data_IF_136382178705
#
_entry.id   IF_136382178705
#
_cell.length_a   1.000
_cell.length_b   1.000
_cell.length_c   1.000
_cell.angle_alpha   90.00
_cell.angle_beta   90.00
_cell.angle_gamma   90.00
#
_symmetry.space_group_name_H-M   'P 1'
#
loop_
_entity.id
_entity.type
_entity.pdbx_description
1 polymer ?
#
# COMPACT_ATOMS: atom_id res chain seq x y z
N UNK A 1 -13.00 -3.75 4.53
CA UNK A 1 -13.39 -3.42 5.86
C UNK A 1 -13.10 -1.44 6.18
N UNK A 2 -14.20 -0.97 6.22
CA UNK A 2 -14.36 0.48 6.54
C UNK A 2 -13.66 1.27 7.93
N UNK A 3 -12.46 1.83 7.97
CA UNK A 3 -11.95 2.65 8.79
C UNK A 3 -12.11 4.45 8.94
N UNK A 4 -12.81 4.93 9.48
CA UNK A 4 -12.89 6.16 9.57
C UNK A 4 -12.10 7.03 10.95
N UNK A 5 -10.91 7.72 10.90
CA UNK A 5 -9.69 8.44 11.38
C UNK A 5 -9.62 7.39 12.54
N UNK A 6 -9.07 6.39 12.36
CA UNK A 6 -9.23 5.33 13.89
C UNK A 6 -8.06 4.24 13.29
N UNK A 7 -7.35 3.82 14.42
CA UNK A 7 -7.15 2.33 14.46
C UNK A 7 -8.16 0.79 14.66
N UNK A 8 -7.51 0.02 13.78
CA UNK A 8 -8.22 -1.32 14.53
C UNK A 8 -7.00 -2.07 14.72
N UNK A 9 -6.81 -2.95 15.78
CA UNK A 9 -6.00 -3.89 16.41
C UNK A 9 -6.64 -5.37 15.48
N UNK A 10 -6.03 -5.53 15.01
CA UNK A 10 -5.96 -7.27 14.01
C UNK A 10 -5.89 -8.37 15.35
N UNK A 11 -6.36 -9.78 15.47
CA UNK A 11 -6.18 -10.83 15.87
C UNK A 11 -5.02 -11.26 16.20
N UNK A 12 -4.13 -11.39 14.73
CA UNK A 12 -2.67 -12.08 14.42
C UNK A 12 -2.14 -10.62 15.40
N UNK A 13 -0.44 -11.96 15.70
CA UNK A 13 0.40 -11.36 16.96
C UNK A 13 1.43 -11.62 16.51
N UNK A 14 2.80 -11.22 16.42
CA UNK A 14 3.93 -12.10 16.54
C UNK A 14 5.10 -10.91 16.30
N UNK A 15 6.66 -11.74 16.25
CA UNK A 15 7.58 -10.91 16.17
C UNK A 15 8.30 -11.10 14.40
N UNK A 16 7.24 -11.73 13.92
CA UNK A 16 7.64 -12.50 12.46
C UNK A 16 6.63 -12.66 12.00
N UNK A 17 6.19 -12.12 10.58
CA UNK A 17 5.02 -12.01 10.18
C UNK A 17 4.87 -11.58 8.65
N UNK A 18 4.18 -12.19 7.91
CA UNK A 18 3.92 -11.48 6.68
C UNK A 18 2.22 -10.87 6.79
N UNK A 19 2.62 -9.94 5.88
CA UNK A 19 1.10 -9.18 5.91
C UNK A 19 0.83 -8.72 4.26
N UNK A 20 -0.34 -9.03 3.96
CA UNK A 20 -0.95 -8.64 2.64
C UNK A 20 -2.37 -7.64 2.75
N UNK A 21 -2.27 -6.68 2.33
CA UNK A 21 -3.45 -6.01 2.42
C UNK A 21 -3.96 -4.95 1.15
N UNK A 22 -4.96 -4.71 0.88
CA UNK A 22 -5.80 -3.49 -0.29
C UNK A 22 -6.38 -2.48 0.22
N UNK A 23 -5.94 -1.25 0.15
CA UNK A 23 -6.10 -0.22 0.77
C UNK A 23 -7.43 0.70 -0.34
N UNK A 24 -8.34 1.25 -0.48
CA UNK A 24 -9.27 1.47 -1.63
C UNK A 24 -10.06 2.45 -0.95
N UNK A 25 -10.80 3.04 -1.78
CA UNK A 25 -11.54 4.53 -1.75
C UNK A 25 -11.18 5.39 -0.18
N UNK A 26 -10.14 5.72 -0.02
CA UNK A 26 -9.43 6.40 1.56
C UNK A 26 -9.11 8.40 0.55
N UNK A 27 -9.53 8.70 1.45
CA UNK A 27 -9.68 10.40 1.62
C UNK A 27 -8.45 10.68 1.33
N UNK A 28 -8.45 11.69 -0.15
CA UNK A 28 -7.22 12.05 -0.35
C UNK A 28 -6.56 13.20 0.68
N UNK A 29 -5.56 13.64 0.53
CA UNK A 29 -4.37 13.63 1.85
C UNK A 29 -4.34 13.09 3.31
N UNK A 30 -4.77 12.22 3.07
CA UNK A 30 -4.97 11.11 4.39
C UNK A 30 -3.18 10.11 4.27
N UNK A 31 -3.44 9.40 5.52
CA UNK A 31 -2.55 8.46 5.74
C UNK A 31 -2.68 7.17 5.83
N UNK A 32 -3.23 5.90 5.08
CA UNK A 32 -2.89 4.75 5.54
C UNK A 32 -2.05 3.95 5.75
N UNK A 33 -2.36 2.78 6.22
CA UNK A 33 -1.52 1.44 6.59
C UNK A 33 -1.64 1.41 8.11
N UNK A 34 0.02 0.53 8.67
CA UNK A 34 -0.47 0.03 9.41
C UNK A 34 0.88 0.34 10.44
N UNK A 35 0.34 0.02 12.06
CA UNK A 35 0.71 0.16 13.09
C UNK A 35 1.17 -1.22 14.01
N UNK A 36 2.74 -1.62 13.90
CA UNK A 36 3.93 -3.35 14.10
C UNK A 36 3.99 -2.95 15.14
N UNK A 37 4.52 -4.21 15.51
CA UNK A 37 5.31 -4.23 16.67
C UNK A 37 4.47 -3.46 18.24
N UNK A 38 3.59 -3.23 17.82
CA UNK A 38 3.35 -2.40 19.13
C UNK A 38 2.72 -2.91 20.39
N UNK A 39 3.17 -1.75 21.71
CA UNK A 39 2.31 -2.75 22.76
C UNK A 39 1.92 -1.10 23.60
N UNK A 40 0.75 -0.82 23.95
CA UNK A 40 0.06 0.43 24.36
C UNK A 40 0.51 0.64 25.61
N UNK A 41 1.05 -0.40 26.57
CA UNK A 41 2.08 -0.31 27.83
C UNK A 41 3.54 0.20 27.73
N UNK A 42 3.81 -0.26 27.14
CA UNK A 42 4.68 0.34 27.18
C UNK A 42 5.45 1.52 26.05
N UNK A 43 4.33 1.83 25.36
CA UNK A 43 4.71 2.83 24.24
C UNK A 43 5.15 2.38 22.61
N UNK A 44 5.56 1.42 22.91
CA UNK A 44 6.85 0.87 21.59
C UNK A 44 5.52 0.52 20.17
N UNK A 45 5.96 1.06 19.36
CA UNK A 45 5.44 1.10 18.00
C UNK A 45 6.12 1.37 16.96
N UNK A 46 6.22 0.52 15.90
CA UNK A 46 6.24 0.80 14.17
C UNK A 46 5.22 1.43 13.35
N UNK A 47 5.60 2.09 12.58
CA UNK A 47 4.28 2.52 11.71
C UNK A 47 4.56 2.44 10.51
N UNK A 48 3.86 1.86 9.59
CA UNK A 48 3.89 2.13 8.00
C UNK A 48 3.01 2.56 7.46
N UNK A 49 3.17 3.40 6.86
CA UNK A 49 2.16 4.76 5.97
C UNK A 49 2.24 4.72 4.57
N UNK A 50 1.22 4.97 3.89
CA UNK A 50 1.20 5.61 2.81
C UNK A 50 0.57 6.91 3.10
N UNK A 51 1.63 8.33 2.66
CA UNK A 51 0.96 9.69 3.07
C UNK A 51 0.97 10.36 1.75
N UNK A 52 -0.60 10.30 1.49
CA UNK A 52 -0.87 10.99 0.03
C UNK A 52 -0.66 12.59 -0.31
N UNK A 53 -0.59 13.36 1.62
CA UNK A 53 -0.21 14.74 0.77
C UNK A 53 0.89 14.83 0.41
N UNK A 54 2.12 14.08 0.84
CA UNK A 54 3.68 13.88 0.61
C UNK A 54 3.91 12.88 -0.61
N UNK A 55 3.03 12.04 -0.61
CA UNK A 55 3.35 11.46 -1.89
C UNK A 55 4.23 10.18 -1.37
N UNK A 56 4.22 9.91 -0.42
CA UNK A 56 5.42 9.22 0.19
C UNK A 56 4.93 7.38 1.28
N UNK A 57 5.93 6.65 1.03
CA UNK A 57 5.54 5.70 1.61
C UNK A 57 6.62 5.46 2.90
N UNK A 58 6.23 5.73 4.37
CA UNK A 58 6.93 5.96 5.68
C UNK A 58 7.08 4.82 6.05
N UNK A 59 8.37 4.57 7.04
CA UNK A 59 8.72 3.50 7.99
C UNK A 59 8.99 3.97 8.61
N UNK A 60 7.88 4.89 10.05
CA UNK A 60 7.88 5.51 11.12
C UNK A 60 8.71 5.00 12.88
N UNK A 61 9.60 4.54 12.87
CA UNK A 61 10.55 4.23 14.06
C UNK A 61 10.85 5.08 14.95
N UNK A 62 10.26 6.21 15.03
CA UNK A 62 10.88 7.04 16.12
C UNK A 62 10.31 6.61 17.82
N UNK A 63 8.96 5.93 17.89
CA UNK A 63 8.78 5.21 18.68
C UNK A 63 9.08 3.96 19.18
N UNK A 64 10.02 2.93 17.63
CA UNK A 64 9.75 1.62 17.72
C UNK A 64 10.43 0.66 18.90
N UNK A 65 11.83 1.53 19.59
CA UNK A 65 11.87 0.82 20.66
C UNK A 65 12.06 2.33 21.89
N UNK A 66 12.15 1.71 23.27
CA UNK A 66 12.57 2.51 24.54
C UNK A 66 13.72 2.40 24.83
N UNK A 67 14.81 2.01 24.33
CA UNK A 67 15.91 1.24 24.47
C UNK A 67 16.18 1.24 25.73
N UNK A 68 15.38 0.23 26.54
CA UNK A 68 16.25 -0.31 27.88
C UNK A 68 16.45 -1.55 28.33
N UNK A 69 16.55 -2.33 27.21
CA UNK A 69 16.80 -3.29 26.98
C UNK A 69 18.50 -3.47 27.52
N UNK A 70 19.08 -5.09 27.79
CA UNK A 70 20.26 -5.07 27.84
C UNK A 70 21.54 -4.81 27.00
N UNK A 71 20.81 -4.90 25.72
CA UNK A 71 21.49 -4.68 24.45
C UNK A 71 21.83 -3.21 24.46
N UNK A 72 21.31 -2.56 24.37
CA UNK A 72 21.28 -0.92 24.08
C UNK A 72 22.34 -0.71 25.66
N UNK A 73 21.76 -0.85 26.82
CA UNK A 73 22.22 -0.33 27.73
C UNK A 73 23.88 -0.63 28.30
N UNK A 74 24.16 -2.08 28.15
CA UNK A 74 25.05 -2.55 27.71
C UNK A 74 26.27 -2.43 27.06
N UNK A 75 26.10 -1.89 26.37
CA UNK A 75 26.91 -0.99 25.11
C UNK A 75 26.60 0.67 25.13
N UNK A 76 25.62 1.02 25.96
CA UNK A 76 26.08 2.46 25.93
C UNK A 76 26.06 3.06 24.37
N UNK A 77 24.86 2.50 23.83
CA UNK A 77 23.92 2.93 22.08
C UNK A 77 22.63 2.98 22.01
N UNK A 78 21.99 3.79 21.29
CA UNK A 78 20.68 3.92 21.39
C UNK A 78 20.36 3.20 19.62
N UNK A 79 19.44 2.71 19.49
CA UNK A 79 18.87 2.44 17.88
C UNK A 79 18.68 3.56 17.54
N UNK A 80 18.86 3.66 15.86
CA UNK A 80 18.31 4.65 15.24
C UNK A 80 17.17 5.14 14.86
N UNK A 81 16.18 6.21 15.07
CA UNK A 81 14.93 6.17 14.91
C UNK A 81 14.11 7.17 14.24
N UNK A 82 15.42 7.69 13.23
CA UNK A 82 14.89 8.45 11.99
C UNK A 82 13.94 7.87 11.10
N UNK A 83 12.59 8.21 10.70
CA UNK A 83 12.01 7.68 9.44
C UNK A 83 12.74 7.72 8.29
N UNK A 84 12.67 5.73 7.61
CA UNK A 84 13.23 6.13 6.44
C UNK A 84 11.61 6.19 5.46
N UNK A 85 11.98 6.56 4.48
CA UNK A 85 10.90 6.53 3.45
C UNK A 85 11.34 6.81 1.97
N UNK A 86 10.20 6.68 1.18
CA UNK A 86 10.78 6.94 -0.18
C UNK A 86 9.41 7.67 -1.18
N UNK A 87 9.52 7.90 -2.60
CA UNK A 87 8.49 8.84 -2.82
C UNK A 87 7.88 7.74 -3.76
N UNK A 88 6.50 7.92 -3.67
CA UNK A 88 5.37 6.55 -4.32
C UNK A 88 4.24 7.60 -4.79
N UNK A 89 3.87 7.78 -6.05
CA UNK A 89 2.23 7.81 -6.50
C UNK A 89 1.88 6.97 -7.06
N UNK A 90 0.85 7.23 -6.42
CA UNK A 90 -0.50 6.29 -7.42
C UNK A 90 -1.24 7.03 -8.99
N UNK A 91 -1.49 6.04 -9.36
CA UNK A 91 -2.05 6.84 -10.97
C UNK A 91 -3.57 6.87 -10.77
N UNK A 92 -4.20 7.66 -11.63
CA UNK A 92 -5.27 7.88 -11.93
C UNK A 92 -5.84 6.81 -13.55
N UNK A 93 -6.39 6.06 -12.80
CA UNK A 93 -7.01 4.95 -14.04
C UNK A 93 -8.67 5.54 -14.60
N UNK A 94 -8.23 5.42 -16.05
CA UNK A 94 -9.15 5.81 -16.98
C UNK A 94 -9.74 4.68 -17.39
N UNK A 95 -11.45 4.72 -17.85
CA UNK A 95 -11.70 3.39 -17.89
C UNK A 95 -13.03 3.92 -19.01
N UNK A 96 -13.13 3.44 -19.98
CA UNK A 96 -14.36 3.51 -21.02
C UNK A 96 -15.54 2.91 -20.69
N UNK A 97 -16.85 3.71 -20.47
CA UNK A 97 -18.04 3.71 -20.37
C UNK A 97 -18.88 3.00 -21.79
N UNK A 98 -18.92 1.66 -21.65
CA UNK A 98 -19.52 1.01 -22.67
C UNK A 98 -21.11 1.44 -22.95
N UNK A 99 -21.54 1.96 -23.86
CA UNK A 99 -22.64 2.33 -24.04
C UNK A 99 -23.29 3.51 -24.54
N UNK A 100 -23.53 3.38 -25.87
CA UNK A 100 -24.73 3.62 -27.06
C UNK A 100 -25.03 3.12 -28.42
N UNK A 101 -23.89 2.46 -29.15
CA UNK A 101 -24.14 1.91 -30.62
C UNK A 101 -24.09 0.43 -30.39
N UNK A 102 -24.82 -0.06 -30.68
CA UNK A 102 -25.10 -1.32 -31.25
C UNK A 102 -26.76 -1.19 -31.71
N UNK A 103 -27.86 -0.10 -32.50
CA UNK A 103 -28.92 -0.91 -32.85
C UNK A 103 -28.44 0.26 -34.05
N UNK A 104 -28.18 -0.12 -35.33
CA UNK A 104 -28.35 0.06 -36.89
C UNK A 104 -27.62 -1.01 -37.80
N UNK A 105 -28.23 -2.29 -37.73
CA UNK A 105 -28.07 -2.81 -39.20
C UNK A 105 -29.14 -3.34 -39.22
N UNK A 106 -29.99 -2.93 -40.09
CA UNK A 106 -31.28 -3.42 -40.97
C UNK A 106 -31.40 -2.83 -42.43
N UNK A 107 -30.53 -3.34 -42.77
CA UNK A 107 -30.37 -3.49 -44.44
C UNK A 107 -30.57 -4.98 -44.94
N UNK A 108 -32.03 -5.08 -45.49
CA UNK A 108 -32.06 -6.20 -46.05
C UNK A 108 -33.40 -5.58 -47.15
N UNK A 109 -33.26 -5.81 -48.65
CA UNK A 109 -34.21 -5.79 -49.64
C UNK A 109 -34.33 -4.18 -50.14
N UNK A 110 -35.03 -3.31 -51.19
CA UNK A 110 -34.94 -4.20 -52.53
C UNK A 110 -34.78 -2.86 -53.63
N UNK A 111 -34.41 -3.79 -54.25
CA UNK A 111 -33.77 -3.06 -56.18
C UNK A 111 -34.61 -2.38 -56.23
N UNK A 112 -34.32 -1.15 -57.02
CA UNK A 112 -35.26 -0.37 -58.35
C UNK A 112 -34.33 0.26 -59.18
N UNK A 113 -34.19 -0.15 -60.32
CA UNK A 113 -33.18 0.71 -61.32
C UNK A 113 -34.47 1.99 -62.03
N UNK A 114 -34.01 2.83 -62.43
CA UNK A 114 -34.15 3.64 -63.47
C UNK A 114 -33.42 4.77 -63.78
N UNK A 115 -33.40 5.22 -65.28
CA UNK A 115 -32.09 5.64 -66.20
C UNK A 115 -32.66 7.25 -66.43
N UNK A 116 -31.57 8.03 -66.40
CA UNK A 116 -31.81 9.12 -68.31
C UNK A 116 -31.90 10.22 -67.09
N UNK A 117 -31.19 11.01 -67.79
CA UNK A 117 -31.51 12.29 -68.03
C UNK A 117 -31.13 13.94 -67.83
N UNK A 118 -30.12 14.66 -68.02
CA UNK A 118 -30.27 16.01 -68.41
C UNK A 118 -29.62 16.60 -66.77
N UNK A 119 -28.48 17.57 -67.16
CA UNK A 119 -28.16 18.70 -66.64
C UNK A 119 -29.40 19.92 -66.56
N UNK A 120 -29.51 20.28 -65.08
CA UNK A 120 -29.91 21.85 -65.59
C UNK A 120 -28.94 22.17 -64.07
N UNK A 121 -28.22 23.83 -63.57
CA UNK A 121 -27.89 24.00 -62.96
C UNK A 121 -29.00 24.94 -62.05
N UNK A 122 -29.09 25.39 -60.61
CA UNK A 122 -30.00 26.24 -59.83
C UNK A 122 -29.22 26.05 -58.95
N UNK A 123 -29.02 27.50 -58.32
CA UNK A 123 -28.49 28.12 -57.40
C UNK A 123 -28.84 28.24 -56.25
N UNK A 124 -27.73 27.43 -55.26
CA UNK A 124 -28.25 26.93 -53.55
C UNK A 124 -28.01 28.21 -53.21
N UNK A 125 -28.88 28.30 -52.03
CA UNK A 125 -29.39 29.47 -50.81
C UNK A 125 -29.80 28.46 -49.81
N UNK A 126 -29.24 29.02 -48.81
CA UNK A 126 -29.35 28.67 -47.30
C UNK A 126 -29.15 27.35 -46.40
N UNK A 127 -28.08 26.92 -45.51
CA UNK A 127 -28.74 26.46 -44.86
C UNK A 127 -27.83 25.73 -43.75
N UNK A 128 -27.47 25.77 -42.54
CA UNK A 128 -27.04 24.72 -41.67
C UNK A 128 -25.85 23.99 -41.63
N UNK A 129 -24.67 24.70 -41.09
CA UNK A 129 -23.32 24.10 -40.89
C UNK A 129 -23.43 23.14 -39.38
N UNK A 130 -23.85 21.63 -40.31
CA UNK A 130 -24.10 20.56 -39.73
C UNK A 130 -23.12 20.46 -38.42
N UNK A 131 -23.71 20.64 -37.18
CA UNK A 131 -22.92 20.41 -35.86
C UNK A 131 -22.63 18.85 -36.14
N UNK A 132 -21.39 18.83 -35.89
CA UNK A 132 -20.95 17.30 -36.21
C UNK A 132 -20.89 17.26 -34.65
N UNK A 133 -21.62 15.55 -34.25
CA UNK A 133 -22.24 15.33 -32.85
C UNK A 133 -20.89 14.65 -32.85
N UNK A 134 -19.66 15.05 -32.15
CA UNK A 134 -18.79 14.29 -31.41
C UNK A 134 -19.25 13.38 -31.04
N UNK A 135 -18.78 12.33 -31.16
CA UNK A 135 -19.21 10.64 -30.19
C UNK A 135 -18.54 10.83 -28.81
N UNK A 136 -19.20 11.34 -27.58
CA UNK A 136 -18.33 11.62 -27.02
C UNK A 136 -18.14 10.41 -25.91
N UNK A 137 -17.29 9.93 -26.08
CA UNK A 137 -16.63 8.61 -25.23
C UNK A 137 -16.60 9.39 -23.80
N UNK A 138 -17.86 8.80 -23.04
CA UNK A 138 -17.44 9.07 -21.83
C UNK A 138 -16.55 7.94 -20.93
N UNK A 139 -15.70 8.74 -20.32
CA UNK A 139 -14.88 8.45 -19.42
C UNK A 139 -15.05 8.09 -18.23
N UNK A 140 -14.65 7.56 -16.83
CA UNK A 140 -14.55 7.02 -15.66
C UNK A 140 -13.03 6.64 -15.21
N UNK A 141 -12.66 8.23 -14.71
CA UNK A 141 -11.97 8.42 -13.92
C UNK A 141 -11.74 7.42 -12.50
N UNK A 142 -11.15 6.76 -12.17
CA UNK A 142 -11.06 6.24 -10.57
C UNK A 142 -9.51 6.25 -10.48
N UNK A 143 -9.02 6.05 -8.94
CA UNK A 143 -7.95 6.11 -8.45
C UNK A 143 -7.35 4.66 -7.94
N UNK A 144 -5.79 4.73 -8.35
CA UNK A 144 -5.22 3.21 -8.50
C UNK A 144 -5.39 2.76 -7.11
N UNK A 145 -5.91 1.80 -6.21
CA UNK A 145 -5.61 1.07 -5.10
C UNK A 145 -4.55 0.93 -4.65
N UNK A 146 -4.11 0.69 -3.38
CA UNK A 146 -2.79 0.46 -2.38
C UNK A 146 -2.77 -0.75 -2.35
N UNK A 147 -2.03 -1.45 -2.59
CA UNK A 147 -0.95 -2.65 -1.95
C UNK A 147 -0.43 -2.96 -1.98
N UNK A 148 -0.71 -3.27 -0.43
CA UNK A 148 0.85 -3.29 0.52
C UNK A 148 0.58 -5.26 0.65
N UNK A 149 1.73 -4.98 0.67
CA UNK A 149 3.01 -6.60 1.08
C UNK A 149 4.17 -6.38 1.83
N UNK A 150 4.21 -6.61 3.80
CA UNK A 150 4.94 -6.29 4.10
C UNK A 150 5.38 -7.51 5.23
N UNK A 151 6.71 -7.51 4.87
CA UNK A 151 7.63 -8.65 5.63
C UNK A 151 8.07 -8.70 6.88
N UNK A 152 8.01 -9.03 8.19
CA UNK A 152 8.41 -8.45 9.55
C UNK A 152 9.32 -9.71 9.65
N UNK A 153 10.58 -10.06 9.91
CA UNK A 153 11.29 -10.74 11.02
C UNK A 153 11.87 -10.08 12.03
N UNK A 154 11.50 -10.56 13.22
CA UNK A 154 12.30 -9.83 14.13
C UNK A 154 12.37 -8.27 14.60
N UNK A 155 13.67 -8.28 13.75
CA UNK A 155 14.17 -6.67 13.65
C UNK A 155 14.21 -6.29 12.48
N UNK A 156 13.57 -6.82 11.04
CA UNK A 156 13.73 -6.44 10.00
C UNK A 156 12.10 -6.20 9.77
N UNK A 157 11.97 -5.04 8.92
CA UNK A 157 10.67 -4.73 8.47
C UNK A 157 10.91 -4.56 6.97
N UNK A 158 9.95 -5.37 5.73
CA UNK A 158 9.99 -4.55 4.09
C UNK A 158 8.80 -4.53 4.22
N UNK A 159 8.63 -3.46 3.11
CA UNK A 159 7.43 -3.13 2.57
C UNK A 159 7.54 -3.20 1.01
N UNK A 160 6.82 -3.88 0.71
CA UNK A 160 6.38 -3.64 -1.15
C UNK A 160 5.13 -2.72 -1.39
N UNK A 161 4.71 -2.26 -2.22
CA UNK A 161 3.44 -1.39 -2.71
C UNK A 161 3.61 -1.80 -4.08
N UNK A 162 2.29 -1.70 -4.58
CA UNK A 162 1.95 -2.03 -5.78
C UNK A 162 2.98 -3.05 -7.05
N UNK A 163 3.88 -3.83 -6.36
CA UNK A 163 4.88 -4.57 -7.05
C UNK A 163 5.82 -3.39 -7.48
N UNK A 164 5.65 -2.03 -7.35
CA UNK A 164 7.03 -1.83 -7.71
C UNK A 164 7.53 -0.35 -7.16
N UNK A 165 7.64 -1.05 -5.87
CA UNK A 165 7.99 0.32 -4.74
C UNK A 165 8.72 -0.88 -3.46
N UNK A 166 9.72 -0.44 -2.97
CA UNK A 166 10.20 -1.68 -1.98
C UNK A 166 10.89 -0.32 -0.92
N UNK A 167 11.02 -1.12 0.66
CA UNK A 167 11.39 0.20 1.29
C UNK A 167 11.74 -0.96 2.42
N UNK A 168 12.70 -0.77 2.96
CA UNK A 168 13.25 -1.22 4.13
C UNK A 168 14.51 -0.76 5.37
N UNK A 169 13.95 -0.99 6.57
CA UNK A 169 14.30 -0.53 7.65
C UNK A 169 14.54 -1.68 8.96
N UNK A 170 15.19 -1.29 10.07
CA UNK A 170 15.43 -2.02 11.51
C UNK A 170 14.69 -1.38 12.07
N UNK A 171 14.21 -2.47 12.99
CA UNK A 171 13.58 -1.72 14.45
C UNK A 171 13.98 -2.93 15.66
N UNK A 172 13.35 -2.26 16.50
CA UNK A 172 14.36 -2.54 18.20
C UNK A 172 13.48 -2.67 19.15
N UNK A 173 12.35 -3.33 18.99
CA UNK A 173 11.23 -3.24 20.45
C UNK A 173 12.17 -4.07 21.09
N UNK A 174 12.28 -3.31 22.65
CA UNK A 174 12.83 -3.56 23.71
C UNK A 174 11.77 -4.47 24.39
N UNK A 175 10.34 -4.38 24.78
CA UNK A 175 9.55 -5.09 25.08
C UNK A 175 8.70 -6.16 24.61
N UNK A 176 9.08 -7.35 25.33
CA UNK A 176 8.93 -8.86 24.56
C UNK A 176 7.76 -8.57 23.95
N UNK A 177 6.62 -7.98 24.90
CA UNK A 177 5.01 -8.02 24.41
C UNK A 177 4.53 -6.93 23.05
N UNK A 178 5.90 -6.28 22.85
CA UNK A 178 5.55 -5.45 21.42
C UNK A 178 5.23 -6.69 20.05
N UNK A 179 4.29 -7.58 20.13
CA UNK A 179 3.94 -8.13 19.37
C UNK A 179 2.40 -7.50 18.29
N UNK A 180 1.72 -6.19 18.91
CA UNK A 180 0.22 -6.08 18.42
C UNK A 180 0.36 -5.19 17.07
N UNK A 181 -0.64 -6.06 15.86
CA UNK A 181 -0.61 -5.36 14.71
C UNK A 181 -1.95 -4.72 14.36
N UNK A 182 -2.12 -3.42 14.05
CA UNK A 182 -2.72 -2.44 13.63
C UNK A 182 -2.80 -2.25 12.60
N UNK A 183 -4.16 -1.91 11.62
CA UNK A 183 -4.87 -1.00 10.51
C UNK A 183 -4.62 0.41 11.59
N UNK A 184 -4.34 1.23 10.71
CA UNK A 184 -4.52 2.67 10.53
C UNK A 184 -4.79 3.68 9.34
N UNK A 185 -5.83 4.47 9.81
CA UNK A 185 -6.10 5.83 8.75
C UNK A 185 -6.54 7.14 9.52
N UNK A 186 -5.76 7.99 9.06
CA UNK A 186 -6.04 9.78 9.15
C UNK A 186 -7.59 9.91 8.70
N UNK A 187 -8.06 9.19 8.09
CA UNK A 187 -9.44 9.30 7.51
C UNK A 187 -10.12 8.14 6.93
N UNK A 188 -10.86 8.48 6.36
CA UNK A 188 -11.90 7.53 5.55
C UNK A 188 -11.21 6.82 4.73
N UNK A 189 -10.90 5.19 4.78
CA UNK A 189 -10.27 4.30 4.21
C UNK A 189 -11.16 2.86 3.89
N UNK A 190 -11.12 2.74 3.06
CA UNK A 190 -11.36 0.61 3.11
C UNK A 190 -10.37 -0.41 2.73
N UNK A 191 -10.09 -0.98 4.23
CA UNK A 191 -9.57 -2.21 4.05
C UNK A 191 -10.03 -3.53 3.41
N UNK A 192 -9.04 -4.13 2.51
CA UNK A 192 -9.73 -5.50 1.93
C UNK A 192 -8.39 -6.35 1.53
N UNK A 193 -9.24 -7.77 1.02
CA UNK A 193 -8.17 -8.48 1.43
C UNK A 193 -6.71 -8.66 2.01
N UNK A 194 -6.95 -8.34 3.64
CA UNK A 194 -6.19 -8.04 4.79
C UNK A 194 -5.85 -9.76 5.32
N UNK A 195 -4.54 -10.29 5.01
CA UNK A 195 -4.14 -11.15 5.13
C UNK A 195 -2.84 -11.15 6.04
N UNK A 196 -3.13 -11.75 6.85
CA UNK A 196 -1.16 -11.86 8.25
C UNK A 196 -0.97 -13.54 8.66
N UNK A 197 0.38 -13.58 7.91
CA UNK A 197 0.44 -15.19 8.50
C UNK A 197 1.30 -15.15 9.42
N UNK A 198 1.40 -15.84 10.35
CA UNK A 198 2.16 -15.43 11.68
C UNK A 198 3.21 -16.88 11.97
N UNK A 199 3.33 -17.49 10.72
CA UNK A 199 3.88 -19.18 10.78
C UNK A 199 5.47 -19.19 9.87
N UNK A 200 6.04 -18.00 10.20
CA UNK A 200 7.05 -18.27 8.49
C UNK A 200 7.92 -19.37 9.05
N UNK A 201 8.30 -19.91 7.69
CA UNK A 201 8.89 -20.95 8.00
C UNK A 201 10.96 -20.65 7.84
N UNK A 202 11.60 -21.32 8.84
CA UNK A 202 12.80 -21.41 8.94
C UNK A 202 13.53 -21.24 7.49
N UNK A 203 14.16 -20.40 7.22
CA UNK A 203 14.86 -20.44 6.35
C UNK A 203 16.32 -21.12 6.27
N UNK A 204 16.41 -21.52 7.61
CA UNK A 204 18.02 -22.78 7.79
C UNK A 204 17.21 -23.95 8.30
N UNK A 205 16.99 -24.97 7.95
CA UNK A 205 16.55 -26.14 8.38
C UNK A 205 16.89 -26.96 9.36
N UNK A 206 18.46 -26.50 9.50
CA UNK A 206 19.14 -27.10 10.56
C UNK A 206 19.07 -25.74 11.80
N UNK A 207 19.17 -26.64 12.96
CA UNK A 207 19.15 -26.23 14.58
C UNK A 207 20.58 -25.81 14.19
N UNK A 208 20.63 -24.39 14.75
CA UNK A 208 22.02 -23.86 14.99
C UNK A 208 22.34 -23.32 16.23
N UNK A 209 23.02 -24.11 17.25
CA UNK A 209 23.57 -23.34 18.54
C UNK A 209 24.57 -22.25 18.48
N UNK A 210 24.30 -21.10 18.47
CA UNK A 210 25.40 -19.75 18.54
C UNK A 210 26.06 -19.79 20.04
N UNK A 211 27.31 -20.07 20.42
CA UNK A 211 27.82 -19.72 21.49
C UNK A 211 27.65 -18.39 21.90
N UNK A 212 27.22 -17.56 22.62
CA UNK A 212 26.64 -16.38 23.14
C UNK A 212 27.97 -16.14 24.03
N UNK A 213 28.88 -15.56 23.81
CA UNK A 213 29.98 -15.36 24.56
C UNK A 213 29.81 -13.60 25.01
N UNK A 214 29.21 -13.28 26.26
CA UNK A 214 29.13 -11.99 26.53
C UNK A 214 30.47 -11.95 27.17
N UNK A 215 31.08 -10.57 25.98
CA UNK A 215 32.22 -9.61 26.60
C UNK A 215 31.85 -8.89 27.14
N UNK A 216 31.86 -8.64 28.05
CA UNK A 216 31.35 -7.08 28.66
C UNK A 216 32.34 -6.17 28.96
N UNK A 217 32.11 -5.32 27.93
CA UNK A 217 33.38 -4.00 27.28
C UNK A 217 33.95 -3.39 28.25
N UNK A 218 32.75 -3.16 29.35
CA UNK A 218 33.97 -1.63 30.39
C UNK A 218 34.41 -2.69 31.42
N UNK A 219 34.50 -4.26 31.23
CA UNK A 219 35.85 -4.96 32.23
C UNK A 219 36.70 -5.90 31.61
N UNK A 220 36.13 -6.42 30.42
CA UNK A 220 36.88 -7.14 29.65
C UNK A 220 36.39 -8.57 30.04
N UNK A 221 35.48 -8.91 31.00
CA UNK A 221 35.54 -10.32 31.09
C UNK A 221 34.35 -10.91 30.41
N UNK A 222 34.70 -12.07 30.09
CA UNK A 222 33.85 -13.24 29.52
C UNK A 222 32.76 -13.84 30.44
N UNK A 223 31.47 -13.06 29.95
CA UNK A 223 30.47 -13.95 31.28
C UNK A 223 30.15 -15.35 30.29
N UNK A 224 29.93 -16.36 30.47
CA UNK A 224 29.46 -17.11 30.10
C UNK A 224 28.37 -17.41 30.44
N UNK A 225 27.08 -17.16 29.71
CA UNK A 225 25.77 -17.53 29.97
C UNK A 225 25.38 -18.87 29.71
N UNK A 226 25.24 -19.65 31.38
CA UNK A 226 25.14 -20.80 31.75
C UNK A 226 23.59 -21.41 30.43
#
# INVERSE_FOLDING_TARGET
MVLRCTSKALKSKGKSFELAAQVSDFKRGTQVGFTLRHNRRSGEATTVVYDDRRKKVIIDRSSSSNAECTVFKDNDVTPVSDAVWGDFHLYDIVEAVDGLDDASDSDAASDVDSDSGSDELVDDADSDSVAGEADEDIYKVTRENLNFHLFVDVSTVEVFVNNRFALSARIYPCDEASESISLTASGDAVFEKVKVWTDPKHAWPAKRSVPTKQIHKKTGKVVTAA
#
